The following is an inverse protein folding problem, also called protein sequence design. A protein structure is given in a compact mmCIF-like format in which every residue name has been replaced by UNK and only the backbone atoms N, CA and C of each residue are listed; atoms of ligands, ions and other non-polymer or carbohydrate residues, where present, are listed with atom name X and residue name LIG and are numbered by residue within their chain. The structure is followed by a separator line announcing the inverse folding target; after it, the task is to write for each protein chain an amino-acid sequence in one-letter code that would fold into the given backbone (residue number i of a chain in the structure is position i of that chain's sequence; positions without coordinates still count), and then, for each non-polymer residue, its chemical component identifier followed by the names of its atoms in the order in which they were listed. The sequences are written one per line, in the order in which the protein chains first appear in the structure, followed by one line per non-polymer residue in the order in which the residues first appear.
data_IF_490273909285
#
_entry.id   IF_490273909285
#
_cell.length_a   1.000
_cell.length_b   1.000
_cell.length_c   1.000
_cell.angle_alpha   90.00
_cell.angle_beta   90.00
_cell.angle_gamma   90.00
#
_symmetry.space_group_name_H-M   'P 1'
#
loop_
_entity.id
_entity.type
_entity.pdbx_description
1 polymer ?
#
# COMPACT_ATOMS: atom_id res chain seq x y z
N UNK A 1 -2.53 12.33 -3.24
CA UNK A 1 -2.01 11.76 -2.89
C UNK A 1 -2.30 11.84 -1.47
N UNK A 2 -2.62 12.88 -0.96
CA UNK A 2 -2.69 12.90 0.91
C UNK A 2 -4.39 12.00 1.01
N UNK A 3 -5.74 12.46 -0.08
CA UNK A 3 -6.56 11.43 0.68
C UNK A 3 -6.29 10.12 0.82
N UNK A 4 -5.15 9.52 -0.15
CA UNK A 4 -4.70 7.74 -0.16
C UNK A 4 -4.46 7.61 1.49
N UNK A 5 -3.88 8.69 1.61
CA UNK A 5 -3.01 8.00 3.00
C UNK A 5 -4.52 8.61 4.25
N UNK A 6 -5.38 9.35 3.97
CA UNK A 6 -6.35 9.18 5.06
C UNK A 6 -7.46 7.72 4.72
N UNK A 7 -7.71 7.71 2.98
CA UNK A 7 -8.41 6.06 3.43
C UNK A 7 -7.86 4.95 3.42
N UNK A 8 -6.38 5.03 3.62
CA UNK A 8 -5.28 4.01 4.22
C UNK A 8 -5.43 3.83 5.77
N UNK A 9 -6.05 4.87 6.47
CA UNK A 9 -5.62 4.53 7.69
C UNK A 9 -7.01 4.86 8.39
N UNK A 10 -8.06 5.48 8.08
CA UNK A 10 -9.46 5.56 8.50
C UNK A 10 -10.29 5.08 8.04
N UNK A 11 -10.02 4.52 6.60
CA UNK A 11 -11.32 3.62 6.07
C UNK A 11 -10.32 2.35 5.79
N UNK A 12 -11.80 1.20 5.72
CA UNK A 12 -11.74 -0.34 5.42
C UNK A 12 -11.56 -0.46 3.38
N UNK A 13 -11.20 0.65 2.40
CA UNK A 13 -11.60 0.70 1.19
C UNK A 13 -10.02 -0.40 0.66
N UNK A 14 -10.37 -0.96 -0.53
CA UNK A 14 -9.43 -1.44 -0.68
C UNK A 14 -8.03 -1.20 -1.42
N UNK A 15 -7.02 -1.54 -1.53
CA UNK A 15 -6.00 -0.90 -2.43
C UNK A 15 -6.83 0.09 -4.32
N UNK A 16 -7.56 -1.31 -4.84
CA UNK A 16 -7.98 -1.08 -5.76
C UNK A 16 -9.36 0.57 -5.58
N UNK A 17 -9.96 0.44 -4.41
CA UNK A 17 -10.94 1.76 -4.48
C UNK A 17 -10.51 2.74 -4.15
N UNK A 18 -9.63 2.72 -3.50
CA UNK A 18 -8.05 3.69 -2.93
C UNK A 18 -7.30 4.32 -4.23
N UNK A 19 -6.90 3.96 -5.35
CA UNK A 19 -6.23 3.79 -6.42
C UNK A 19 -7.49 4.78 -7.58
N UNK A 20 -8.94 4.22 -7.82
CA UNK A 20 -9.93 4.41 -8.44
C UNK A 20 -10.42 6.40 -8.15
N UNK A 21 -10.51 5.87 -6.92
CA UNK A 21 -10.65 7.40 -6.15
C UNK A 21 -9.55 8.16 -5.88
N UNK A 22 -8.79 7.66 -6.06
CA UNK A 22 -7.19 9.11 -5.91
C UNK A 22 -7.11 9.41 -7.86
N UNK A 23 -7.86 8.81 -8.44
CA UNK A 23 -7.78 9.04 -9.98
C UNK A 23 -6.69 8.29 -11.01
N UNK A 24 -6.29 7.20 -10.29
CA UNK A 24 -5.44 6.37 -10.72
C UNK A 24 -6.13 5.62 -11.54
N UNK A 25 -5.87 5.18 -13.25
CA UNK A 25 -6.47 3.96 -13.73
C UNK A 25 -6.10 2.99 -13.51
N UNK A 26 -4.88 2.90 -13.08
CA UNK A 26 -4.13 1.35 -12.70
C UNK A 26 -3.78 1.37 -11.16
N UNK A 27 -4.36 0.43 -10.27
CA UNK A 27 -3.92 0.16 -9.27
C UNK A 27 -2.09 -0.42 -9.06
N UNK A 28 -1.07 -1.04 -9.90
CA UNK A 28 -0.31 -1.01 -10.36
C UNK A 28 0.61 0.25 -10.38
N UNK A 29 0.01 1.24 -11.04
CA UNK A 29 0.72 2.16 -11.06
C UNK A 29 0.70 3.39 -9.79
N UNK A 30 -0.68 3.06 -9.43
CA UNK A 30 -1.15 4.05 -7.57
C UNK A 30 0.10 3.40 -6.64
N UNK A 31 0.49 1.99 -6.65
CA UNK A 31 0.74 0.96 -5.59
C UNK A 31 2.64 1.68 -6.17
N UNK A 32 2.86 1.42 -7.01
CA UNK A 32 4.65 2.11 -7.84
C UNK A 32 4.84 3.60 -7.68
N UNK A 33 3.47 4.66 -7.63
CA UNK A 33 4.19 5.86 -7.33
C UNK A 33 4.14 6.22 -5.38
N UNK A 34 2.82 5.58 -5.17
CA UNK A 34 2.62 5.42 -3.62
C UNK A 34 4.03 5.32 -3.12
N UNK A 35 4.99 3.84 -3.64
CA UNK A 35 6.06 3.54 -3.19
C UNK A 35 7.32 4.69 -3.27
N UNK A 36 7.45 5.17 -4.69
CA UNK A 36 8.19 6.20 -4.85
C UNK A 36 8.26 7.25 -3.85
N UNK A 37 6.82 7.46 -3.59
CA UNK A 37 6.74 8.96 -2.88
C UNK A 37 6.97 8.59 -1.25
N UNK A 38 6.63 7.49 -0.78
CA UNK A 38 6.53 6.86 0.72
C UNK A 38 7.45 6.08 1.53
N UNK A 39 8.05 5.06 0.05
CA UNK A 39 9.12 4.24 0.30
C UNK A 39 8.48 2.86 0.64
N UNK A 40 7.36 2.77 0.58
CA UNK A 40 6.42 1.67 1.62
C UNK A 40 5.28 1.37 0.48
N UNK A 41 5.02 0.21 0.18
CA UNK A 41 3.83 -0.03 -0.30
C UNK A 41 2.29 0.56 0.35
N UNK A 42 1.25 0.93 -0.27
CA UNK A 42 0.03 1.04 0.13
C UNK A 42 -0.53 -0.05 1.36
N UNK A 43 -0.44 -1.33 1.00
CA UNK A 43 -0.69 -2.30 1.83
C UNK A 43 0.17 -2.43 3.11
N UNK A 44 1.45 -2.33 2.89
CA UNK A 44 2.27 -2.06 3.95
C UNK A 44 1.99 -1.01 4.89
N UNK A 45 1.79 0.03 4.16
CA UNK A 45 1.66 1.31 5.13
C UNK A 45 0.11 1.15 5.81
N UNK A 46 -0.84 0.05 5.56
CA UNK A 46 -2.31 -0.22 6.19
C UNK A 46 -1.92 -1.07 7.44
N UNK A 47 -1.31 -1.61 6.78
CA UNK A 47 -0.65 -3.12 7.87
C UNK A 47 0.37 -1.80 9.35
N UNK A 48 0.86 -0.76 8.66
CA UNK A 48 1.26 -0.28 9.77
C UNK A 48 0.71 0.33 10.70
N UNK A 49 -0.20 1.53 10.02
CA UNK A 49 -1.09 1.76 10.40
C UNK A 49 -2.33 1.39 11.92
N UNK A 50 -2.10 -0.02 11.46
CA UNK A 50 -3.41 -0.45 12.10
C UNK A 50 -2.59 -1.52 13.29
N UNK A 51 -1.24 -2.03 13.17
CA UNK A 51 -0.05 -2.45 14.07
C UNK A 51 -0.05 -1.80 14.73
N UNK A 52 0.21 0.18 14.69
CA UNK A 52 0.45 1.08 15.76
C UNK A 52 -0.71 1.32 16.79
N UNK A 53 -1.53 0.17 16.40
CA UNK A 53 -2.69 0.32 17.52
C UNK A 53 -3.00 -0.77 18.29
N UNK A 54 -1.78 -2.24 17.86
CA UNK A 54 -1.87 -3.22 18.55
C UNK A 54 -0.06 -4.05 18.50
N UNK A 55 0.21 -3.69 19.33
CA UNK A 55 1.72 -3.87 19.95
C UNK A 55 2.29 -5.32 19.68
N UNK A 56 1.52 -6.09 19.21
CA UNK A 56 1.75 -7.15 19.02
C UNK A 56 2.28 -8.09 17.77
N UNK A 57 2.24 -7.62 16.81
CA UNK A 57 2.41 -7.89 15.66
C UNK A 57 3.48 -7.75 14.84
N UNK A 58 4.45 -7.37 15.02
CA UNK A 58 6.03 -6.44 14.77
C UNK A 58 6.74 -8.38 14.19
N UNK A 59 6.16 -9.21 13.81
CA UNK A 59 6.72 -10.56 13.53
C UNK A 59 6.50 -11.02 12.12
N UNK A 60 6.12 -10.72 11.43
CA UNK A 60 5.24 -11.35 9.95
C UNK A 60 5.59 -10.55 8.87
N UNK A 61 6.87 -9.71 8.82
CA UNK A 61 7.23 -8.85 8.04
C UNK A 61 8.23 -9.35 6.92
N UNK A 62 8.10 -10.74 6.47
CA UNK A 62 9.27 -11.34 6.08
C UNK A 62 9.02 -12.26 5.14
N UNK A 63 7.88 -11.89 4.39
CA UNK A 63 7.14 -12.45 3.27
C UNK A 63 6.17 -12.08 2.28
N UNK A 64 6.52 -11.05 1.58
CA UNK A 64 6.32 -10.84 0.18
C UNK A 64 7.30 -9.95 -0.25
N UNK A 65 8.65 -10.54 -0.72
CA UNK A 65 9.43 -10.56 -1.96
C UNK A 65 8.72 -11.47 -3.28
N UNK A 66 8.60 -11.39 -4.00
CA UNK A 66 8.85 -11.60 -5.56
C UNK A 66 7.19 -11.34 -5.83
N UNK A 67 6.49 -10.90 -7.45
CA UNK A 67 7.37 -11.12 -8.35
C UNK A 67 6.87 -10.24 -9.54
N UNK A 68 7.65 -9.44 -10.04
CA UNK A 68 7.18 -8.92 -11.43
C UNK A 68 8.54 -8.20 -11.85
N UNK A 69 9.62 -8.30 -11.16
CA UNK A 69 11.16 -7.62 -12.00
C UNK A 69 11.21 -9.17 -12.82
N UNK A 70 10.41 -9.83 -13.91
CA UNK A 70 10.79 -10.56 -14.96
C UNK A 70 9.98 -10.43 -15.82
N UNK A 71 9.74 -9.16 -16.47
CA UNK A 71 10.10 -9.16 -18.06
C UNK A 71 10.76 -8.03 -18.89
N UNK A 72 12.08 -8.36 -18.56
CA UNK A 72 13.32 -7.82 -19.65
C UNK A 72 12.58 -7.78 -21.05
N UNK A 73 11.93 -6.75 -21.59
CA UNK A 73 12.44 -6.92 -22.82
C UNK A 73 13.99 -6.74 -23.15
#
# INVERSE_FOLDING_TARGET
MGIALNYLTFSNYSVFQISHRCGFGSNAYFCDAFKRKYGMTPSQFRTQSRQANDPNAIATMASQNDESIKKVF
#
